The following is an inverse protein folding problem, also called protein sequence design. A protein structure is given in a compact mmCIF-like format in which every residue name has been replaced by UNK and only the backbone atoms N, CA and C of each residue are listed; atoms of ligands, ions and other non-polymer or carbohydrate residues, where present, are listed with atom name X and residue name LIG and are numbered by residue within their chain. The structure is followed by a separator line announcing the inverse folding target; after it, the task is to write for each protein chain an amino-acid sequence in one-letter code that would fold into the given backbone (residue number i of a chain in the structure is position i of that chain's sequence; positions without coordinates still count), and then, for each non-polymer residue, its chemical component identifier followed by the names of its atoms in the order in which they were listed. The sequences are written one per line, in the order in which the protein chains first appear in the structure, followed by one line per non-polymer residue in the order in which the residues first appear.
data_IF_867158225642
#
_entry.id   IF_867158225642
#
_cell.length_a   1.000
_cell.length_b   1.000
_cell.length_c   1.000
_cell.angle_alpha   90.00
_cell.angle_beta   90.00
_cell.angle_gamma   90.00
#
_symmetry.space_group_name_H-M   'P 1'
#
loop_
_entity.id
_entity.type
_entity.pdbx_description
1 polymer ?
#
# COMPACT_ATOMS: atom_id res chain seq x y z
N UNK A 1 -41.92 -46.04 16.54
CA UNK A 1 -41.15 -46.42 15.94
C UNK A 1 -42.05 -47.49 14.89
N UNK A 2 -41.80 -47.27 13.41
CA UNK A 2 -42.80 -47.55 12.19
C UNK A 2 -41.97 -48.46 11.70
N UNK A 3 -40.64 -48.51 11.62
CA UNK A 3 -39.42 -48.74 11.12
C UNK A 3 -39.27 -50.34 10.45
N UNK A 4 -40.21 -50.82 10.61
CA UNK A 4 -40.66 -52.08 10.33
C UNK A 4 -41.73 -53.13 9.14
N UNK A 5 -42.61 -51.61 8.97
CA UNK A 5 -43.53 -52.00 7.99
C UNK A 5 -43.30 -52.26 6.62
N UNK A 6 -43.43 -53.58 5.92
CA UNK A 6 -43.65 -53.44 4.43
C UNK A 6 -43.59 -51.89 3.31
N UNK A 7 -44.98 -51.30 3.91
CA UNK A 7 -45.61 -49.90 3.72
C UNK A 7 -44.59 -48.76 3.62
N UNK A 8 -43.70 -48.78 4.70
CA UNK A 8 -42.85 -47.77 5.77
C UNK A 8 -41.57 -47.87 4.81
N UNK A 9 -41.24 -49.31 4.35
CA UNK A 9 -39.93 -49.42 3.63
C UNK A 9 -40.33 -49.32 1.93
N UNK A 10 -41.66 -48.88 1.38
CA UNK A 10 -41.83 -48.49 0.29
C UNK A 10 -42.01 -47.23 0.21
N UNK A 11 -42.51 -46.28 1.49
CA UNK A 11 -43.10 -45.22 1.40
C UNK A 11 -41.37 -44.17 1.57
N UNK A 12 -40.31 -44.85 2.29
CA UNK A 12 -38.79 -44.75 2.29
C UNK A 12 -38.32 -44.48 0.72
N UNK A 13 -38.36 -45.65 -0.21
CA UNK A 13 -38.13 -46.07 -0.80
C UNK A 13 -38.30 -44.87 -2.27
N UNK A 14 -39.69 -45.05 -2.10
CA UNK A 14 -40.55 -43.87 -2.96
C UNK A 14 -39.57 -42.44 -2.81
N UNK A 15 -40.02 -42.09 -1.76
CA UNK A 15 -39.15 -40.89 -1.16
C UNK A 15 -37.33 -40.38 -1.40
N UNK A 16 -36.75 -41.64 -1.40
CA UNK A 16 -35.33 -41.63 -1.97
C UNK A 16 -35.25 -41.68 -3.66
N UNK A 17 -36.19 -42.31 -4.64
CA UNK A 17 -36.55 -42.16 -6.00
C UNK A 17 -36.69 -40.78 -6.10
N UNK A 18 -37.86 -40.21 -5.17
CA UNK A 18 -38.28 -39.08 -5.91
C UNK A 18 -37.02 -38.35 -5.59
N UNK A 19 -36.12 -37.92 -4.45
CA UNK A 19 -35.00 -37.45 -4.25
C UNK A 19 -33.89 -37.13 -5.33
N UNK A 20 -34.21 -38.65 -5.90
CA UNK A 20 -33.06 -39.16 -6.76
C UNK A 20 -33.21 -37.87 -8.08
N UNK A 21 -34.06 -38.17 -8.56
CA UNK A 21 -34.86 -37.65 -10.05
C UNK A 21 -34.77 -36.48 -9.70
N UNK A 22 -35.55 -35.65 -8.52
CA UNK A 22 -35.19 -34.25 -8.57
C UNK A 22 -33.59 -33.85 -8.64
N UNK A 23 -32.91 -34.40 -7.82
CA UNK A 23 -31.18 -33.94 -7.53
C UNK A 23 -30.99 -34.39 -9.48
N UNK A 24 -31.37 -35.58 -10.26
CA UNK A 24 -30.83 -35.45 -11.88
C UNK A 24 -31.65 -34.41 -12.26
N UNK A 25 -33.01 -33.90 -12.04
CA UNK A 25 -33.48 -32.64 -13.08
C UNK A 25 -32.65 -31.55 -12.74
N UNK A 26 -32.14 -31.42 -11.57
CA UNK A 26 -31.43 -30.41 -10.72
C UNK A 26 -30.09 -29.83 -11.53
N UNK A 27 -29.72 -31.19 -11.63
CA UNK A 27 -28.49 -31.06 -12.20
C UNK A 27 -28.53 -31.02 -13.70
N UNK A 28 -28.93 -31.32 -14.35
CA UNK A 28 -29.52 -30.77 -16.07
C UNK A 28 -29.61 -29.55 -16.48
N UNK A 29 -30.56 -29.29 -15.13
CA UNK A 29 -31.26 -27.25 -15.06
C UNK A 29 -29.56 -27.02 -14.67
N UNK A 30 -29.21 -27.21 -13.71
CA UNK A 30 -27.70 -26.69 -13.46
C UNK A 30 -26.39 -27.04 -15.01
N UNK A 31 -26.35 -27.50 -15.49
CA UNK A 31 -25.70 -27.48 -16.49
C UNK A 31 -26.27 -26.78 -17.64
N UNK A 32 -27.12 -26.62 -17.81
CA UNK A 32 -27.94 -25.74 -18.99
C UNK A 32 -27.80 -23.97 -18.50
N UNK A 33 -28.02 -24.17 -17.30
CA UNK A 33 -28.02 -22.62 -16.41
C UNK A 33 -26.32 -22.32 -17.00
N UNK A 34 -25.45 -23.36 -16.63
CA UNK A 34 -23.98 -23.12 -16.93
C UNK A 34 -23.57 -23.08 -18.37
N UNK A 35 -24.31 -23.32 -19.05
CA UNK A 35 -23.82 -23.14 -20.48
C UNK A 35 -24.83 -21.79 -20.81
N UNK A 36 -25.31 -21.37 -20.67
CA UNK A 36 -26.51 -19.91 -20.74
C UNK A 36 -25.02 -19.11 -19.98
N UNK A 37 -24.87 -19.36 -18.94
CA UNK A 37 -23.66 -18.43 -18.04
C UNK A 37 -22.37 -18.06 -19.09
N UNK A 38 -22.05 -18.98 -19.60
CA UNK A 38 -21.04 -19.06 -20.56
C UNK A 38 -21.46 -18.71 -21.80
N UNK A 39 -22.42 -18.69 -22.57
CA UNK A 39 -22.89 -17.69 -23.54
C UNK A 39 -22.67 -16.44 -23.30
N UNK A 40 -23.11 -15.95 -21.96
CA UNK A 40 -23.07 -14.36 -21.16
C UNK A 40 -22.30 -13.85 -21.40
N UNK A 41 -21.33 -14.92 -21.02
CA UNK A 41 -20.20 -14.46 -20.44
C UNK A 41 -18.79 -14.33 -21.73
N UNK A 42 -19.35 -14.91 -22.53
CA UNK A 42 -18.75 -14.71 -24.04
C UNK A 42 -18.76 -13.58 -24.34
N UNK A 43 -20.32 -13.45 -24.68
CA UNK A 43 -21.27 -11.87 -25.21
C UNK A 43 -20.55 -11.10 -24.32
N UNK A 44 -20.27 -10.60 -23.59
CA UNK A 44 -19.92 -9.61 -22.71
C UNK A 44 -18.18 -9.19 -22.79
N UNK A 45 -17.58 -10.18 -22.53
CA UNK A 45 -16.05 -10.32 -23.51
C UNK A 45 -15.66 -9.93 -25.07
N UNK A 46 -16.99 -10.63 -26.07
CA UNK A 46 -17.01 -9.87 -27.08
C UNK A 46 -17.02 -8.33 -26.95
N UNK A 47 -18.08 -7.76 -26.13
CA UNK A 47 -18.55 -6.28 -26.39
C UNK A 47 -17.26 -5.91 -25.55
N UNK A 48 -17.16 -5.62 -24.12
CA UNK A 48 -15.63 -5.48 -23.76
C UNK A 48 -13.84 -5.14 -24.67
N UNK A 49 -14.07 -6.63 -25.45
CA UNK A 49 -12.80 -6.25 -25.98
C UNK A 49 -13.14 -4.79 -27.33
N UNK A 50 -14.39 -5.29 -27.86
CA UNK A 50 -14.39 -4.19 -28.74
C UNK A 50 -14.83 -2.96 -28.59
N UNK A 51 -15.00 -2.45 -27.15
CA UNK A 51 -14.99 -0.85 -26.49
C UNK A 51 -13.66 -0.85 -26.19
N UNK A 52 -12.44 -1.67 -25.57
CA UNK A 52 -11.21 -1.43 -25.86
C UNK A 52 -10.64 -1.19 -26.68
N UNK A 53 -10.88 -1.61 -28.53
CA UNK A 53 -10.74 -1.07 -29.59
C UNK A 53 -11.12 0.03 -30.21
N UNK A 54 -12.45 0.46 -29.61
CA UNK A 54 -12.74 1.68 -30.56
C UNK A 54 -12.93 3.15 -29.50
N UNK A 55 -13.27 2.92 -28.42
CA UNK A 55 -13.24 3.73 -27.32
C UNK A 55 -12.30 4.48 -27.25
N UNK A 56 -11.11 4.41 -27.39
CA UNK A 56 -9.83 5.26 -27.50
C UNK A 56 -10.23 6.12 -29.23
N UNK A 57 -10.26 5.41 -30.09
CA UNK A 57 -10.31 6.30 -31.24
C UNK A 57 -11.16 7.14 -31.04
N UNK A 58 -12.65 6.51 -31.12
CA UNK A 58 -13.80 8.02 -30.95
C UNK A 58 -13.33 9.12 -29.80
N UNK A 59 -12.60 8.93 -28.54
CA UNK A 59 -12.35 9.53 -28.02
C UNK A 59 -11.60 11.25 -28.04
N UNK A 60 -10.68 10.38 -29.13
CA UNK A 60 -9.95 11.14 -29.57
C UNK A 60 -10.24 11.98 -31.26
N UNK A 61 -11.35 11.66 -31.52
CA UNK A 61 -12.23 12.18 -32.67
C UNK A 61 -13.08 13.33 -32.12
N UNK A 62 -13.60 13.33 -31.08
CA UNK A 62 -14.33 14.00 -30.20
C UNK A 62 -13.52 15.11 -29.95
N UNK A 63 -12.16 14.74 -29.27
CA UNK A 63 -11.25 15.60 -28.50
C UNK A 63 -10.37 16.94 -30.24
N UNK A 64 -10.20 16.19 -31.13
CA UNK A 64 -10.11 17.11 -32.26
C UNK A 64 -11.44 17.46 -32.94
N UNK A 65 -12.31 16.93 -32.83
CA UNK A 65 -13.65 17.97 -33.18
C UNK A 65 -13.63 19.19 -32.30
N UNK A 66 -13.37 19.57 -30.75
CA UNK A 66 -13.10 20.07 -29.92
C UNK A 66 -12.30 21.05 -29.94
N UNK A 67 -10.98 20.76 -30.47
CA UNK A 67 -9.50 21.89 -30.79
C UNK A 67 -10.35 22.48 -32.28
N UNK A 68 -11.03 21.55 -33.35
CA UNK A 68 -11.04 22.26 -34.38
C UNK A 68 -12.21 23.24 -34.30
N UNK A 69 -13.13 23.24 -33.47
CA UNK A 69 -14.56 24.15 -33.22
C UNK A 69 -13.97 25.25 -32.52
N UNK A 70 -13.04 24.71 -31.48
CA UNK A 70 -11.94 26.71 -30.83
C UNK A 70 -11.26 27.12 -32.01
N UNK A 71 -10.40 26.23 -32.77
CA UNK A 71 -10.51 27.11 -34.05
C UNK A 71 -10.99 27.50 -35.26
N UNK A 72 -11.91 26.81 -35.47
CA UNK A 72 -12.96 27.79 -36.08
C UNK A 72 -13.63 28.96 -35.79
N UNK A 73 -13.84 28.73 -34.19
CA UNK A 73 -14.38 30.38 -33.60
C UNK A 73 -13.30 31.02 -33.91
N UNK A 74 -12.23 31.03 -33.61
CA UNK A 74 -11.29 31.91 -34.14
C UNK A 74 -10.96 32.55 -35.42
N UNK A 75 -11.14 31.59 -36.17
CA UNK A 75 -10.64 32.03 -37.45
C UNK A 75 -12.15 32.74 -37.96
N UNK A 76 -13.38 32.48 -38.00
CA UNK A 76 -14.91 33.26 -37.71
C UNK A 76 -14.44 34.73 -37.65
N UNK A 77 -13.52 34.90 -36.17
CA UNK A 77 -13.70 36.07 -35.24
C UNK A 77 -12.63 36.86 -36.26
N UNK A 78 -11.49 36.22 -37.13
CA UNK A 78 -10.39 36.90 -37.58
C UNK A 78 -10.85 37.67 -39.21
N UNK A 79 -11.75 36.35 -39.56
CA UNK A 79 -12.53 36.67 -40.78
C UNK A 79 -13.41 38.07 -40.21
N UNK A 80 -14.37 37.95 -39.68
CA UNK A 80 -15.14 39.33 -39.17
C UNK A 80 -14.31 40.40 -39.09
N UNK A 81 -12.90 40.42 -38.33
CA UNK A 81 -12.09 41.79 -38.23
C UNK A 81 -11.47 41.97 -39.58
N UNK A 82 -11.22 41.01 -40.53
CA UNK A 82 -10.45 41.20 -41.75
C UNK A 82 -11.82 41.70 -42.84
N UNK A 83 -12.90 41.47 -42.68
CA UNK A 83 -13.78 41.85 -43.65
C UNK A 83 -13.73 43.41 -44.56
N UNK A 84 -13.19 44.46 -43.84
CA UNK A 84 -12.96 45.32 -44.76
C UNK A 84 -11.69 45.28 -45.80
N UNK A 85 -11.12 44.39 -45.60
CA UNK A 85 -9.62 44.49 -45.95
C UNK A 85 -9.52 42.91 -47.11
N UNK A 86 -10.36 42.30 -47.27
CA UNK A 86 -11.51 40.83 -48.12
C UNK A 86 -12.47 41.71 -48.94
N UNK A 87 -11.73 41.10 -49.98
CA UNK A 87 -12.84 41.64 -51.25
C UNK A 87 -13.40 40.77 -51.20
N UNK A 88 -15.26 40.69 -51.75
CA UNK A 88 -16.36 40.38 -51.56
C UNK A 88 -16.25 38.48 -52.29
N UNK A 89 -15.24 38.54 -52.68
CA UNK A 89 -15.52 37.02 -53.26
C UNK A 89 -14.80 36.26 -52.18
N UNK A 90 -13.62 36.58 -51.43
CA UNK A 90 -12.90 35.94 -50.69
C UNK A 90 -13.41 36.13 -49.57
N UNK A 91 -14.39 37.33 -49.11
CA UNK A 91 -14.99 37.31 -47.82
C UNK A 91 -16.33 36.00 -48.26
N UNK A 92 -17.10 35.89 -49.26
CA UNK A 92 -18.18 34.80 -49.26
C UNK A 92 -17.53 33.88 -49.67
N UNK A 93 -16.54 33.44 -50.11
CA UNK A 93 -15.53 31.80 -49.77
C UNK A 93 -15.04 31.52 -48.66
N UNK A 94 -14.79 32.55 -47.95
CA UNK A 94 -14.36 32.34 -46.48
C UNK A 94 -15.90 31.80 -45.42
N UNK A 95 -17.14 32.20 -45.92
CA UNK A 95 -18.41 32.32 -45.43
C UNK A 95 -18.83 30.96 -46.06
N UNK A 96 -18.70 30.40 -47.02
CA UNK A 96 -18.76 28.97 -47.40
C UNK A 96 -17.68 27.81 -46.38
N UNK A 97 -16.72 27.98 -46.61
CA UNK A 97 -15.76 27.48 -46.11
C UNK A 97 -16.52 27.50 -44.51
N UNK A 98 -16.41 28.03 -43.37
CA UNK A 98 -17.12 28.66 -42.01
C UNK A 98 -18.41 27.11 -42.22
N UNK A 99 -19.25 27.60 -42.99
CA UNK A 99 -20.49 26.36 -42.91
C UNK A 99 -20.02 25.35 -42.80
N UNK A 100 -19.27 24.43 -44.02
CA UNK A 100 -18.63 23.28 -44.34
C UNK A 100 -17.89 22.64 -43.38
N UNK A 101 -17.22 23.50 -42.95
CA UNK A 101 -16.36 23.23 -41.74
C UNK A 101 -17.43 23.07 -40.33
N UNK A 102 -18.28 23.78 -40.04
CA UNK A 102 -19.32 23.94 -38.93
C UNK A 102 -19.87 22.48 -38.84
N UNK A 103 -20.45 22.05 -40.55
CA UNK A 103 -20.90 20.96 -40.75
C UNK A 103 -20.19 19.29 -40.30
N UNK A 104 -19.32 19.66 -40.84
CA UNK A 104 -18.50 18.50 -41.10
C UNK A 104 -17.66 18.47 -39.47
N UNK A 105 -17.51 18.94 -38.73
CA UNK A 105 -17.04 18.98 -37.36
C UNK A 105 -18.57 18.78 -36.27
N UNK A 106 -19.43 19.47 -36.47
CA UNK A 106 -20.66 18.61 -36.23
C UNK A 106 -21.06 17.05 -36.50
N UNK A 107 -20.94 16.88 -37.97
CA UNK A 107 -21.09 15.62 -38.27
C UNK A 107 -19.94 14.30 -37.38
N UNK A 108 -18.47 14.59 -37.56
CA UNK A 108 -17.65 14.12 -36.64
C UNK A 108 -18.09 14.21 -35.51
N UNK A 109 -18.34 15.11 -34.73
CA UNK A 109 -18.63 14.87 -33.30
C UNK A 109 -19.77 13.85 -32.75
N UNK A 110 -21.14 13.68 -33.94
CA UNK A 110 -22.52 13.26 -33.76
C UNK A 110 -21.83 11.40 -34.21
N UNK A 111 -21.18 11.59 -35.01
CA UNK A 111 -20.87 10.14 -35.39
C UNK A 111 -20.10 9.38 -34.08
N UNK A 112 -19.43 9.82 -33.83
CA UNK A 112 -18.35 9.64 -32.40
C UNK A 112 -18.55 9.19 -31.07
N UNK A 113 -19.86 10.20 -30.88
CA UNK A 113 -20.69 10.20 -29.91
C UNK A 113 -21.38 9.14 -29.96
N UNK A 114 -22.53 8.99 -31.36
CA UNK A 114 -23.59 8.07 -31.36
C UNK A 114 -22.61 6.38 -31.29
N UNK A 115 -21.80 5.94 -31.71
CA UNK A 115 -20.61 5.23 -31.84
C UNK A 115 -20.21 4.55 -30.14
N UNK A 116 -20.16 5.81 -29.13
CA UNK A 116 -19.76 5.39 -28.04
C UNK A 116 -20.89 4.86 -27.38
N UNK A 117 -22.24 5.85 -27.81
CA UNK A 117 -23.41 5.55 -27.14
C UNK A 117 -24.05 4.38 -27.11
N UNK A 118 -24.02 3.81 -28.73
CA UNK A 118 -24.29 2.33 -29.08
C UNK A 118 -23.37 0.85 -28.08
N UNK A 119 -21.87 1.60 -27.81
CA UNK A 119 -20.84 0.43 -27.50
C UNK A 119 -21.46 0.80 -25.74
N UNK A 120 -21.97 1.87 -25.31
CA UNK A 120 -22.50 1.63 -23.68
C UNK A 120 -23.61 0.78 -23.51
N UNK A 121 -24.68 0.70 -24.17
CA UNK A 121 -25.80 0.36 -24.65
C UNK A 121 -25.85 -1.30 -25.05
N UNK A 122 -24.74 -1.73 -25.43
CA UNK A 122 -24.66 -2.95 -25.77
C UNK A 122 -23.47 -4.21 -24.32
N UNK A 123 -22.92 -2.86 -23.88
CA UNK A 123 -22.54 -3.03 -23.01
C UNK A 123 -22.94 -3.42 -21.30
N UNK A 124 -24.45 -2.17 -21.13
CA UNK A 124 -25.52 -2.77 -20.32
C UNK A 124 -26.09 -3.57 -20.59
N UNK A 125 -26.82 -3.92 -21.86
CA UNK A 125 -27.34 -5.19 -22.08
C UNK A 125 -26.74 -6.35 -22.01
N UNK A 126 -25.56 -6.31 -22.55
CA UNK A 126 -24.45 -8.01 -21.90
C UNK A 126 -24.64 -8.19 -20.78
N UNK A 127 -24.35 -6.81 -19.78
CA UNK A 127 -24.23 -6.99 -18.18
C UNK A 127 -25.67 -7.61 -18.13
N UNK A 128 -27.27 -6.89 -18.61
CA UNK A 128 -27.92 -7.87 -17.64
C UNK A 128 -28.64 -8.90 -17.88
N UNK A 129 -27.76 -9.36 -19.31
CA UNK A 129 -27.99 -10.85 -19.46
C UNK A 129 -27.24 -11.46 -18.43
N UNK A 130 -26.00 -11.66 -18.62
CA UNK A 130 -25.06 -11.68 -17.27
C UNK A 130 -25.91 -12.38 -15.84
N UNK A 131 -25.78 -11.19 -16.07
CA UNK A 131 -26.78 -11.21 -14.40
C UNK A 131 -27.87 -11.90 -14.25
N UNK A 132 -28.85 -11.87 -15.48
CA UNK A 132 -30.03 -12.85 -15.31
C UNK A 132 -29.42 -14.68 -15.50
N UNK A 133 -28.20 -14.88 -16.55
CA UNK A 133 -27.80 -15.73 -16.40
C UNK A 133 -27.01 -16.75 -15.13
N UNK A 134 -26.56 -15.48 -14.47
CA UNK A 134 -25.79 -15.62 -13.20
C UNK A 134 -26.89 -16.13 -11.65
N UNK A 135 -27.82 -15.62 -11.90
CA UNK A 135 -28.73 -15.11 -10.74
C UNK A 135 -29.72 -16.62 -11.08
N UNK A 136 -29.87 -17.04 -12.52
CA UNK A 136 -30.13 -18.68 -12.55
C UNK A 136 -29.34 -19.64 -12.32
N UNK A 137 -28.23 -19.64 -12.44
CA UNK A 137 -27.03 -20.18 -11.85
C UNK A 137 -26.97 -20.88 -10.54
N UNK A 138 -27.02 -19.41 -10.17
CA UNK A 138 -26.81 -19.50 -8.32
C UNK A 138 -28.26 -19.67 -7.62
N UNK A 139 -29.40 -20.19 -8.02
CA UNK A 139 -30.84 -20.03 -7.93
C UNK A 139 -30.16 -21.82 -7.82
N UNK A 140 -30.54 -22.49 -9.62
CA UNK A 140 -30.16 -24.02 -8.90
C UNK A 140 -29.24 -24.84 -7.86
N UNK A 141 -28.19 -23.92 -8.52
CA UNK A 141 -27.19 -24.28 -7.27
C UNK A 141 -27.49 -24.52 -5.83
N UNK A 142 -27.81 -23.43 -5.48
CA UNK A 142 -28.43 -23.37 -3.98
C UNK A 142 -29.47 -24.52 -3.61
N UNK A 143 -30.54 -24.90 -4.66
CA UNK A 143 -31.52 -26.07 -4.60
C UNK A 143 -30.55 -27.44 -4.43
N UNK A 144 -29.68 -27.69 -5.51
CA UNK A 144 -28.82 -28.55 -5.36
C UNK A 144 -27.63 -29.17 -4.17
N UNK A 145 -27.55 -27.44 -3.46
CA UNK A 145 -26.98 -27.52 -2.01
C UNK A 145 -27.62 -28.01 -0.78
N UNK A 146 -29.01 -27.84 -0.76
CA UNK A 146 -29.85 -27.97 -0.35
C UNK A 146 -30.40 -29.97 -0.67
N UNK A 147 -30.07 -30.47 -1.39
CA UNK A 147 -29.99 -31.55 -1.38
C UNK A 147 -28.89 -32.02 -0.84
N UNK A 148 -27.81 -31.45 -0.62
CA UNK A 148 -26.72 -32.31 -0.35
C UNK A 148 -25.81 -33.11 -1.34
N UNK A 149 -25.94 -32.71 -3.04
CA UNK A 149 -25.50 -33.46 -3.89
C UNK A 149 -24.11 -32.83 -3.88
N UNK A 150 -23.06 -34.24 -3.98
CA UNK A 150 -21.59 -34.09 -4.07
C UNK A 150 -21.22 -33.32 -5.25
N UNK A 151 -20.81 -32.09 -5.20
CA UNK A 151 -19.78 -31.29 -6.02
C UNK A 151 -19.37 -31.95 -7.35
N UNK A 152 -19.52 -32.38 -7.97
CA UNK A 152 -18.55 -33.07 -9.60
C UNK A 152 -17.44 -32.24 -10.61
N UNK A 153 -17.05 -32.45 -11.00
CA UNK A 153 -16.12 -31.48 -12.24
C UNK A 153 -16.94 -30.57 -12.59
N UNK A 154 -18.19 -30.72 -13.44
CA UNK A 154 -19.17 -30.16 -14.03
C UNK A 154 -19.58 -28.66 -13.21
N UNK A 155 -20.06 -29.08 -11.62
CA UNK A 155 -20.28 -28.04 -10.75
C UNK A 155 -19.18 -27.24 -10.55
N UNK A 156 -18.05 -27.78 -9.80
CA UNK A 156 -17.19 -26.65 -9.85
C UNK A 156 -16.53 -25.89 -11.02
N UNK A 157 -16.35 -26.86 -12.32
CA UNK A 157 -16.44 -25.58 -13.71
C UNK A 157 -16.98 -24.47 -13.68
N UNK A 158 -18.67 -24.67 -13.04
CA UNK A 158 -19.56 -23.51 -13.27
C UNK A 158 -19.41 -22.47 -12.32
N UNK A 159 -18.82 -23.18 -10.90
CA UNK A 159 -18.74 -22.41 -9.83
C UNK A 159 -17.56 -21.35 -9.83
N UNK A 160 -16.18 -21.72 -10.80
CA UNK A 160 -15.10 -21.18 -11.30
C UNK A 160 -15.41 -20.18 -12.23
N UNK A 161 -16.67 -20.16 -13.35
CA UNK A 161 -17.34 -19.87 -14.46
C UNK A 161 -18.39 -18.52 -13.66
N UNK A 162 -19.04 -18.62 -12.76
CA UNK A 162 -19.99 -17.77 -12.33
C UNK A 162 -19.18 -16.69 -11.18
N UNK A 163 -18.00 -17.33 -10.41
CA UNK A 163 -16.92 -16.27 -9.97
C UNK A 163 -16.74 -15.39 -11.00
N UNK A 164 -15.84 -16.03 -11.89
CA UNK A 164 -15.05 -14.88 -13.18
C UNK A 164 -16.41 -13.89 -13.75
N UNK A 165 -17.71 -14.37 -13.89
CA UNK A 165 -18.45 -13.67 -14.79
C UNK A 165 -19.07 -12.39 -13.15
N UNK A 166 -18.73 -12.69 -11.93
CA UNK A 166 -18.75 -11.73 -10.85
C UNK A 166 -18.41 -10.42 -11.31
N UNK A 167 -17.01 -10.78 -12.20
CA UNK A 167 -16.01 -9.64 -12.60
C UNK A 167 -16.38 -8.67 -13.16
N UNK A 168 -17.09 -9.00 -14.05
CA UNK A 168 -17.39 -7.87 -14.77
C UNK A 168 -18.92 -6.98 -14.51
N UNK A 169 -18.78 -6.76 -12.97
CA UNK A 169 -19.88 -6.11 -12.73
C UNK A 169 -19.01 -4.83 -11.27
N UNK A 170 -19.66 -3.75 -11.01
CA UNK A 170 -19.22 -2.69 -10.81
C UNK A 170 -18.95 -2.84 -9.29
N UNK A 171 -19.93 -3.59 -8.46
CA UNK A 171 -20.64 -3.76 -7.18
C UNK A 171 -19.08 -5.17 -6.99
N UNK A 172 -18.64 -5.83 -7.83
CA UNK A 172 -18.24 -6.76 -7.16
C UNK A 172 -16.73 -6.18 -7.21
N UNK A 173 -16.50 -5.65 -8.19
CA UNK A 173 -15.12 -4.96 -8.43
C UNK A 173 -14.46 -4.08 -7.25
N UNK A 174 -15.83 -3.15 -6.92
CA UNK A 174 -15.53 -2.51 -5.70
C UNK A 174 -15.36 -2.89 -4.20
N UNK A 175 -16.21 -4.23 -4.39
CA UNK A 175 -15.81 -4.46 -3.15
C UNK A 175 -14.28 -5.73 -2.74
N UNK A 176 -14.35 -6.36 -4.18
CA UNK A 176 -12.77 -6.40 -4.30
C UNK A 176 -11.39 -5.82 -4.13
N UNK A 177 -11.86 -4.64 -4.49
CA UNK A 177 -11.03 -3.30 -4.11
C UNK A 177 -10.83 -2.88 -3.04
N UNK A 178 -11.87 -3.31 -2.35
CA UNK A 178 -12.09 -3.11 -0.36
C UNK A 178 -11.25 -3.53 -0.41
N UNK A 179 -11.41 -5.28 -0.42
CA UNK A 179 -10.55 -6.17 0.35
C UNK A 179 -8.98 -6.28 -0.40
N UNK A 180 -8.87 -5.84 -1.03
CA UNK A 180 -7.23 -5.99 -1.32
C UNK A 180 -6.46 -4.98 -0.79
N UNK A 181 -7.47 -3.36 -0.40
CA UNK A 181 -6.37 -2.96 0.15
C UNK A 181 -6.70 -3.40 1.64
N UNK A 182 -7.25 -3.76 2.54
CA UNK A 182 -7.88 -4.61 3.54
C UNK A 182 -6.36 -5.59 3.64
N UNK A 183 -6.08 -6.26 3.01
CA UNK A 183 -5.47 -7.19 2.89
C UNK A 183 -3.79 -7.14 2.35
N UNK A 184 -3.75 -5.88 1.33
CA UNK A 184 -2.30 -5.20 1.38
C UNK A 184 -2.12 -4.81 2.56
N UNK A 185 -2.42 -4.24 3.58
CA UNK A 185 -1.97 -3.10 4.02
C UNK A 185 -0.71 -3.80 4.94
N UNK A 186 -0.64 -4.87 5.28
CA UNK A 186 0.68 -5.41 6.03
C UNK A 186 2.00 -5.57 4.92
N UNK A 187 1.50 -6.03 3.84
CA UNK A 187 2.68 -5.79 2.71
C UNK A 187 2.87 -4.13 2.29
N UNK A 188 1.87 -3.06 2.47
CA UNK A 188 2.01 -2.06 2.02
C UNK A 188 3.03 -1.50 3.07
N UNK A 189 3.07 -1.22 4.30
CA UNK A 189 4.05 -1.20 5.41
C UNK A 189 5.39 -1.70 5.34
N UNK A 190 5.49 -2.75 4.59
CA UNK A 190 6.87 -3.53 4.47
C UNK A 190 7.64 -3.23 2.74
N UNK A 191 7.00 -2.38 2.24
CA UNK A 191 7.10 -1.35 0.82
C UNK A 191 8.46 -0.60 0.74
N UNK A 192 9.00 0.26 0.40
CA UNK A 192 10.06 1.00 0.25
C UNK A 192 9.33 2.21 0.00
N UNK A 193 9.37 3.64 0.29
CA UNK A 193 8.47 4.83 0.06
C UNK A 193 8.31 5.24 -1.12
N UNK A 194 9.09 4.72 -2.08
CA UNK A 194 8.88 5.07 -3.44
C UNK A 194 7.97 4.49 -4.13
N UNK A 195 7.85 2.81 -3.87
CA UNK A 195 6.87 1.71 -3.91
C UNK A 195 5.49 2.23 -3.52
N UNK A 196 5.58 2.10 -1.98
CA UNK A 196 4.50 3.09 -1.34
C UNK A 196 4.06 4.50 -1.93
N UNK A 197 4.22 5.34 -2.34
CA UNK A 197 4.18 6.60 -3.22
C UNK A 197 3.36 5.61 -4.66
N UNK A 198 3.70 5.16 -5.11
CA UNK A 198 3.52 4.38 -6.54
C UNK A 198 2.07 3.85 -6.70
N UNK A 199 2.06 3.03 -5.31
CA UNK A 199 0.63 1.81 -5.13
C UNK A 199 0.16 2.96 -4.19
N UNK A 200 -0.14 3.87 -3.42
CA UNK A 200 -0.76 4.85 -3.21
C UNK A 200 -1.97 5.48 -4.57
N UNK A 201 -0.66 5.69 -5.41
CA UNK A 201 -1.02 6.82 -6.84
C UNK A 201 -2.20 5.50 -6.99
N UNK A 202 -1.93 4.23 -7.43
CA UNK A 202 -2.60 3.16 -8.18
C UNK A 202 -3.61 3.42 -7.40
N UNK A 203 -3.84 2.89 -5.93
CA UNK A 203 -5.33 2.91 -5.51
C UNK A 203 -5.90 4.10 -5.51
N UNK A 204 -5.64 5.29 -5.47
CA UNK A 204 -6.35 6.75 -5.19
C UNK A 204 -6.94 6.81 -6.65
N UNK A 205 -6.03 6.37 -7.52
CA UNK A 205 -6.17 6.27 -9.15
C UNK A 205 -7.84 5.68 -9.64
N UNK A 206 -7.64 4.23 -8.58
CA UNK A 206 -8.58 3.13 -9.09
C UNK A 206 -10.23 3.50 -8.16
N UNK A 207 -9.84 4.23 -7.01
CA UNK A 207 -10.72 4.54 -6.72
C UNK A 207 -11.59 5.98 -7.25
N UNK A 208 -10.90 7.03 -7.46
CA UNK A 208 -11.29 8.20 -8.74
C UNK A 208 -12.27 7.33 -9.61
N UNK A 209 -11.53 6.58 -10.06
CA UNK A 209 -12.34 6.00 -11.95
C UNK A 209 -13.66 5.16 -11.43
N UNK A 210 -13.47 4.80 -10.23
CA UNK A 210 -15.01 4.03 -9.68
C UNK A 210 -16.10 5.11 -9.55
N UNK A 211 -15.92 6.61 -8.77
CA UNK A 211 -16.62 7.95 -8.43
C UNK A 211 -16.95 8.50 -9.63
N UNK A 212 -16.20 8.02 -10.74
CA UNK A 212 -16.49 8.42 -11.80
C UNK A 212 -17.54 8.02 -13.06
N UNK A 213 -17.42 6.47 -12.67
CA UNK A 213 -18.18 5.31 -12.86
C UNK A 213 -19.88 5.75 -12.73
N UNK A 214 -20.35 6.93 -12.67
CA UNK A 214 -21.52 6.73 -11.62
C UNK A 214 -21.86 5.39 -10.89
N UNK A 215 -21.15 5.47 -9.30
CA UNK A 215 -21.66 3.97 -9.06
C UNK A 215 -22.68 4.47 -8.06
N UNK A 216 -23.59 3.26 -7.39
CA UNK A 216 -24.78 3.18 -7.58
C UNK A 216 -24.61 3.90 -5.81
N UNK A 217 -25.70 3.71 -4.66
CA UNK A 217 -25.73 4.46 -3.65
C UNK A 217 -25.02 3.53 -2.79
N UNK A 218 -24.81 1.83 -2.43
CA UNK A 218 -24.44 0.94 -1.66
C UNK A 218 -22.11 0.91 -1.96
N UNK A 219 -22.04 1.11 -3.80
CA UNK A 219 -21.05 1.51 -4.17
C UNK A 219 -20.32 2.77 -3.67
N UNK A 220 -21.06 3.69 -3.14
CA UNK A 220 -20.67 5.34 -2.76
C UNK A 220 -20.22 4.84 -1.42
N UNK A 221 -20.90 4.13 -0.62
CA UNK A 221 -20.57 3.95 0.84
C UNK A 221 -19.57 3.42 1.12
N UNK A 222 -19.23 2.25 -0.05
CA UNK A 222 -17.88 1.32 0.12
C UNK A 222 -17.02 2.52 -0.27
N UNK A 223 -16.94 3.12 -1.49
CA UNK A 223 -16.03 3.98 -1.84
C UNK A 223 -15.86 4.61 -0.93
N UNK A 224 -16.76 5.46 -0.36
CA UNK A 224 -16.27 6.55 0.94
C UNK A 224 -15.49 6.16 2.40
N UNK A 225 -15.98 4.72 2.65
CA UNK A 225 -15.25 3.28 3.84
C UNK A 225 -13.69 3.20 2.99
N UNK A 226 -13.43 3.35 1.69
CA UNK A 226 -12.23 2.51 1.14
C UNK A 226 -11.10 4.18 1.23
N UNK A 227 -11.96 5.51 0.65
CA UNK A 227 -11.03 6.28 0.97
C UNK A 227 -11.14 7.08 1.96
N UNK A 228 -11.57 6.64 3.28
CA UNK A 228 -11.17 6.91 4.64
C UNK A 228 -9.97 6.02 4.87
N UNK A 229 -10.07 5.39 4.28
CA UNK A 229 -9.03 4.17 4.72
C UNK A 229 -7.55 4.40 4.04
N UNK A 230 -7.70 4.79 2.71
CA UNK A 230 -6.54 5.36 1.97
C UNK A 230 -5.90 6.62 2.93
N UNK A 231 -6.64 7.90 3.05
CA UNK A 231 -6.67 8.71 3.88
C UNK A 231 -5.50 8.48 4.95
N UNK A 232 -5.62 6.93 5.69
CA UNK A 232 -5.43 7.13 6.99
C UNK A 232 -4.42 6.01 6.78
N UNK A 233 -4.28 5.67 5.72
CA UNK A 233 -2.28 4.87 5.36
C UNK A 233 -1.51 6.01 4.48
N UNK A 234 -2.30 6.56 4.17
CA UNK A 234 -1.30 8.15 3.81
C UNK A 234 -0.69 9.30 4.74
N UNK A 235 -1.51 9.32 5.77
CA UNK A 235 -1.04 9.84 6.93
C UNK A 235 -0.10 8.44 8.04
N UNK A 236 -0.26 7.76 7.69
CA UNK A 236 0.46 6.35 8.76
C UNK A 236 1.69 6.49 8.15
N UNK A 237 2.01 6.30 6.86
CA UNK A 237 3.06 5.80 6.17
C UNK A 237 4.07 7.13 5.32
N UNK A 238 3.52 8.75 5.32
CA UNK A 238 3.53 9.59 4.10
C UNK A 238 4.84 9.34 3.27
N UNK A 239 3.72 8.73 2.54
CA UNK A 239 4.62 8.35 0.79
C UNK A 239 4.91 9.54 -0.08
N UNK A 240 3.97 10.37 0.17
CA UNK A 240 4.50 12.08 -0.39
C UNK A 240 2.99 12.66 -0.58
N UNK A 241 3.03 13.63 -1.63
CA UNK A 241 1.69 14.45 -1.86
C UNK A 241 0.94 13.79 -3.23
N UNK A 242 0.05 13.52 -2.90
CA UNK A 242 -0.56 12.57 -3.85
C UNK A 242 -1.44 13.71 -4.55
N UNK A 243 -2.11 14.35 -5.75
CA UNK A 243 -3.07 15.21 -6.30
C UNK A 243 -4.47 14.96 -6.57
N UNK A 244 -4.15 13.76 -6.60
CA UNK A 244 -5.63 12.87 -6.78
C UNK A 244 -6.16 12.28 -5.17
N UNK A 245 -5.41 12.57 -4.43
CA UNK A 245 -6.53 12.94 -2.82
C UNK A 245 -7.50 14.38 -3.18
N UNK A 246 -7.15 15.25 -3.83
CA UNK A 246 -8.02 16.55 -3.96
C UNK A 246 -9.11 15.99 -5.13
N UNK A 247 -10.58 16.66 -4.61
CA UNK A 247 -12.20 15.94 -5.35
C UNK A 247 -11.75 16.33 -6.24
N UNK A 248 -11.22 17.71 -6.60
CA UNK A 248 -11.75 18.86 -7.56
C UNK A 248 -10.29 18.18 -8.89
N UNK A 249 -9.31 17.40 -8.48
CA UNK A 249 -8.13 16.78 -9.32
C UNK A 249 -9.12 16.49 -10.35
N UNK A 250 -9.07 16.56 -11.69
CA UNK A 250 -9.29 15.75 -12.88
C UNK A 250 -8.19 15.22 -13.96
N UNK A 251 -8.33 14.29 -14.04
CA UNK A 251 -7.44 13.67 -14.55
C UNK A 251 -8.15 12.08 -16.15
N UNK A 252 -7.60 12.26 -16.52
CA UNK A 252 -7.87 10.44 -17.90
C UNK A 252 -6.93 9.81 -16.06
N UNK A 253 -8.63 8.87 -15.56
CA UNK A 253 -7.40 8.07 -14.67
C UNK A 253 -7.11 6.98 -15.29
N UNK A 254 -7.77 6.12 -16.31
CA UNK A 254 -7.20 5.28 -16.85
C UNK A 254 -5.39 4.98 -17.24
N UNK A 255 -4.83 6.32 -18.04
CA UNK A 255 -3.59 6.76 -18.28
C UNK A 255 -2.82 7.04 -16.66
N UNK A 256 -3.26 8.08 -16.03
CA UNK A 256 -3.33 7.77 -14.81
C UNK A 256 -2.93 6.83 -13.66
N UNK A 257 -3.32 5.65 -13.79
CA UNK A 257 -3.18 4.52 -13.51
C UNK A 257 -2.16 3.54 -13.99
N UNK A 258 -2.15 3.74 -15.04
CA UNK A 258 -1.11 2.98 -15.99
C UNK A 258 0.04 3.74 -15.68
N UNK A 259 0.39 4.95 -15.87
CA UNK A 259 1.79 5.77 -15.46
C UNK A 259 1.93 5.39 -13.73
N UNK A 260 1.26 5.21 -13.37
CA UNK A 260 1.40 5.07 -11.39
C UNK A 260 1.78 3.19 -11.05
N UNK A 261 1.74 2.47 -12.09
CA UNK A 261 1.30 1.37 -12.63
C UNK A 261 3.23 0.74 -12.31
N UNK A 262 3.22 1.45 -13.81
CA UNK A 262 4.36 1.06 -14.52
C UNK A 262 5.90 2.33 -13.43
N UNK A 263 4.92 3.14 -12.31
CA UNK A 263 6.09 3.63 -11.45
C UNK A 263 6.23 2.88 -10.46
N UNK A 264 5.40 1.73 -10.00
CA UNK A 264 5.14 1.29 -9.64
C UNK A 264 6.23 -0.35 -9.62
N UNK A 265 5.78 -0.65 -10.89
CA UNK A 265 6.96 -1.54 -11.45
C UNK A 265 8.20 -1.36 -11.34
N UNK A 266 9.02 -0.14 -11.86
CA UNK A 266 10.14 0.69 -11.78
C UNK A 266 10.57 0.52 -9.66
N UNK A 267 9.68 1.34 -9.09
CA UNK A 267 10.22 0.84 -7.74
C UNK A 267 10.79 -0.41 -7.44
N UNK A 268 9.66 -1.11 -7.61
CA UNK A 268 9.76 -2.41 -7.26
C UNK A 268 11.42 -3.47 -7.69
N UNK A 269 11.16 -3.09 -9.31
CA UNK A 269 12.57 -3.41 -9.74
C UNK A 269 13.90 -2.78 -8.83
N UNK A 270 13.28 -1.42 -8.33
CA UNK A 270 15.05 -0.73 -8.20
C UNK A 270 15.08 -1.88 -6.64
N UNK A 271 14.05 -1.58 -5.74
CA UNK A 271 13.84 -2.17 -4.38
C UNK A 271 14.59 -3.31 -4.50
N UNK A 272 14.24 -4.52 -5.78
CA UNK A 272 14.80 -5.87 -5.41
C UNK A 272 16.51 -6.05 -6.00
N UNK A 273 16.62 -5.22 -6.46
CA UNK A 273 17.92 -4.97 -7.13
C UNK A 273 18.91 -3.96 -6.03
N UNK A 274 18.41 -3.32 -4.97
CA UNK A 274 19.06 -3.11 -4.11
C UNK A 274 19.15 -4.01 -2.73
N UNK A 275 17.95 -5.15 -2.58
CA UNK A 275 18.15 -6.06 -2.16
C UNK A 275 18.90 -7.50 -2.45
N UNK A 276 18.98 -7.32 -3.43
CA UNK A 276 20.11 -8.41 -4.29
C UNK A 276 21.70 -7.35 -4.41
N UNK A 277 21.97 -6.07 -4.28
CA UNK A 277 23.25 -5.73 -3.92
C UNK A 277 23.90 -5.61 -2.49
N UNK A 278 22.27 -5.31 -1.65
CA UNK A 278 23.15 -5.31 -0.52
C UNK A 278 22.76 -7.11 0.12
N UNK A 279 22.51 -8.15 -0.41
CA UNK A 279 23.08 -9.79 -0.38
C UNK A 279 24.11 -9.97 -0.96
N UNK A 280 24.44 -9.38 -2.45
CA UNK A 280 25.90 -9.44 -2.83
C UNK A 280 26.61 -8.68 -2.10
N UNK A 281 26.77 -8.04 -1.49
CA UNK A 281 27.96 -7.01 -0.43
C UNK A 281 28.49 -8.05 0.31
N UNK A 282 30.25 -8.40 0.10
CA UNK A 282 31.22 -9.90 1.11
C UNK A 282 30.67 -9.04 2.04
N UNK A 283 30.11 -9.44 3.10
CA UNK A 283 29.89 -9.66 4.24
C UNK A 283 30.92 -8.49 5.51
N UNK A 284 30.41 -7.43 4.93
CA UNK A 284 31.02 -5.94 5.26
C UNK A 284 30.65 -5.60 6.22
N UNK A 285 31.84 -5.15 7.15
CA UNK A 285 31.51 -4.89 8.72
C UNK A 285 30.07 -4.43 8.97
N UNK A 286 29.85 -4.91 9.94
CA UNK A 286 27.87 -4.68 10.71
C UNK A 286 28.74 -3.33 11.07
N UNK A 287 27.49 -2.76 10.38
CA UNK A 287 27.20 -1.10 11.45
C UNK A 287 27.54 -1.32 12.36
N UNK A 288 26.61 -2.14 13.46
CA UNK A 288 26.64 -1.87 14.76
C UNK A 288 28.11 -1.77 14.91
N UNK A 289 29.44 -3.48 14.41
CA UNK A 289 30.78 -3.42 14.92
C UNK A 289 31.32 -1.64 14.54
N UNK A 290 31.12 -1.12 13.12
CA UNK A 290 31.39 0.41 12.88
C UNK A 290 31.47 1.12 14.50
N UNK A 291 30.42 1.33 15.05
CA UNK A 291 29.96 2.34 16.14
C UNK A 291 30.63 1.70 16.71
N UNK A 292 30.63 0.26 16.99
CA UNK A 292 31.41 -0.20 18.45
C UNK A 292 32.81 -0.06 18.49
N UNK A 293 33.16 -0.12 17.22
CA UNK A 293 35.17 0.21 16.72
C UNK A 293 35.18 1.58 17.27
N UNK A 294 34.35 2.64 16.24
CA UNK A 294 34.47 4.41 16.75
C UNK A 294 34.56 4.28 18.35
N UNK A 295 33.52 4.00 19.05
CA UNK A 295 33.00 3.90 20.08
C UNK A 295 34.55 3.37 20.86
N UNK A 296 34.91 1.97 20.81
CA UNK A 296 36.38 1.68 21.06
C UNK A 296 37.71 2.89 21.07
N UNK A 297 37.89 2.99 20.00
CA UNK A 297 38.67 4.17 19.59
C UNK A 297 38.43 5.15 20.20
N UNK A 298 37.80 5.95 20.53
CA UNK A 298 37.45 7.50 20.86
C UNK A 298 37.60 7.04 22.53
N UNK A 299 37.62 6.08 23.18
CA UNK A 299 37.62 5.26 24.62
C UNK A 299 38.80 4.93 24.90
N UNK A 300 39.77 4.45 23.62
CA UNK A 300 40.95 4.41 24.21
C UNK A 300 41.89 5.80 24.16
N UNK A 301 41.53 6.67 23.24
CA UNK A 301 41.41 8.05 23.29
C UNK A 301 41.58 8.67 24.55
N UNK A 302 40.57 8.83 24.99
CA UNK A 302 39.96 9.17 26.64
C UNK A 302 40.97 8.61 27.99
N UNK A 303 40.94 7.31 27.45
CA UNK A 303 41.43 6.67 28.67
C UNK A 303 43.12 7.27 28.49
N UNK A 304 43.66 7.30 27.51
CA UNK A 304 45.80 8.01 27.22
C UNK A 304 45.23 9.31 27.57
N UNK A 305 44.07 10.25 27.21
CA UNK A 305 43.88 11.69 27.76
C UNK A 305 43.99 11.70 29.23
N UNK A 306 42.87 10.61 30.04
CA UNK A 306 43.50 10.29 31.29
C UNK A 306 44.82 9.81 31.96
N UNK A 307 45.26 9.24 31.69
CA UNK A 307 46.67 9.01 31.94
C UNK A 307 47.80 10.26 31.56
N UNK A 308 47.82 10.77 30.71
CA UNK A 308 48.38 12.18 30.59
C UNK A 308 48.06 13.40 31.51
N UNK A 309 46.61 13.46 31.83
CA UNK A 309 46.08 14.36 32.93
C UNK A 309 46.72 13.77 34.20
N UNK A 310 46.85 12.93 34.88
CA UNK A 310 47.56 12.19 35.98
C UNK A 310 48.93 12.41 35.92
N UNK A 311 49.47 12.58 34.50
CA UNK A 311 51.33 12.35 34.81
C UNK A 311 51.16 14.52 34.82
N UNK A 312 50.55 15.03 34.34
CA UNK A 312 51.12 16.37 34.65
C UNK A 312 50.63 17.16 36.25
N UNK A 313 51.39 17.30 36.56
CA UNK A 313 51.76 18.15 37.55
C UNK A 313 50.90 19.71 37.50
N UNK A 314 49.81 19.79 38.37
CA UNK A 314 48.83 20.54 38.54
C UNK A 314 49.42 21.14 40.19
N UNK A 315 49.52 22.60 40.19
CA UNK A 315 49.88 22.97 41.56
C UNK A 315 48.21 23.60 42.60
N UNK A 316 47.23 23.26 41.61
CA UNK A 316 45.97 23.07 42.94
C UNK A 316 45.33 21.54 42.96
N UNK A 317 45.64 20.62 43.53
CA UNK A 317 44.79 19.45 43.71
C UNK A 317 43.04 19.55 43.12
N UNK A 318 42.56 20.68 43.72
CA UNK A 318 40.94 20.53 43.52
C UNK A 318 40.41 20.33 41.99
N UNK A 319 41.08 21.52 41.50
CA UNK A 319 41.51 21.93 39.49
C UNK A 319 41.97 19.77 38.76
N UNK A 320 42.81 19.24 39.85
CA UNK A 320 42.72 18.15 39.39
C UNK A 320 42.15 16.80 39.35
N UNK A 321 40.87 17.06 40.30
CA UNK A 321 40.15 15.98 40.81
C UNK A 321 39.06 16.61 39.70
N UNK A 322 38.56 17.83 40.08
CA UNK A 322 37.63 18.32 39.31
C UNK A 322 38.01 17.64 37.39
N UNK A 323 39.20 17.83 37.30
CA UNK A 323 38.56 17.71 35.45
C UNK A 323 39.28 16.19 34.90
N UNK A 324 39.46 15.31 36.44
CA UNK A 324 39.71 13.93 36.16
C UNK A 324 37.94 13.43 36.57
N UNK A 325 37.63 13.91 37.65
CA UNK A 325 35.80 13.26 37.28
C UNK A 325 35.16 13.38 36.07
N UNK A 326 35.56 14.86 35.61
CA UNK A 326 35.06 15.29 33.79
C UNK A 326 35.40 14.29 32.75
N UNK A 327 36.67 13.92 32.77
CA UNK A 327 36.78 13.33 31.80
C UNK A 327 36.46 11.38 31.76
N UNK A 328 36.47 11.03 33.02
CA UNK A 328 35.97 9.93 33.75
C UNK A 328 34.55 9.73 33.04
N UNK A 329 33.99 10.79 33.56
CA UNK A 329 32.46 10.52 33.53
C UNK A 329 31.63 10.12 32.44
N UNK A 330 33.03 10.92 30.50
CA UNK A 330 32.55 10.87 29.39
C UNK A 330 33.47 9.68 28.97
N UNK A 331 34.37 9.22 30.15
CA UNK A 331 34.55 7.64 29.86
C UNK A 331 33.53 7.07 29.68
N UNK A 332 32.70 6.83 31.07
CA UNK A 332 31.54 5.73 31.61
C UNK A 332 30.15 5.96 30.44
N UNK A 333 30.13 7.07 30.04
CA UNK A 333 28.78 7.36 29.16
C UNK A 333 29.20 6.86 27.83
N UNK A 334 30.75 6.92 27.35
CA UNK A 334 30.69 6.35 26.13
C UNK A 334 31.28 4.41 26.06
N UNK A 335 31.82 4.34 27.21
CA UNK A 335 32.45 2.64 26.97
C UNK A 335 31.58 1.52 28.23
N UNK A 336 30.32 1.63 29.24
CA UNK A 336 29.64 1.36 29.28
C UNK A 336 29.97 0.81 30.73
N UNK A 337 30.14 -0.52 30.94
CA UNK A 337 30.03 -1.49 32.33
C UNK A 337 32.23 -1.41 32.49
N UNK A 338 32.34 -1.27 33.42
CA UNK A 338 33.54 -0.61 33.82
C UNK A 338 34.42 -1.98 33.58
N UNK A 339 35.65 -2.16 32.90
CA UNK A 339 36.58 -3.33 31.91
C UNK A 339 37.37 -2.96 33.06
N UNK A 340 38.86 -4.15 33.34
CA UNK A 340 39.64 -4.13 34.49
C UNK A 340 40.90 -2.68 33.70
N UNK A 341 41.03 -2.70 32.85
CA UNK A 341 42.36 -1.59 32.47
C UNK A 341 41.62 -0.01 33.02
N UNK A 342 40.29 0.52 33.45
CA UNK A 342 39.77 0.96 33.66
C UNK A 342 40.15 1.83 34.76
N UNK A 343 39.81 0.35 35.75
CA UNK A 343 39.68 0.03 36.79
C UNK A 343 41.20 0.51 37.66
N UNK A 344 42.19 -0.57 36.64
CA UNK A 344 43.98 0.03 37.09
C UNK A 344 44.27 1.02 37.10
N UNK A 345 43.29 2.20 36.23
CA UNK A 345 44.00 3.12 35.96
C UNK A 345 42.97 4.13 36.88
N UNK A 346 42.41 4.29 37.18
CA UNK A 346 41.52 5.20 38.37
C UNK A 346 42.06 4.64 39.67
N UNK A 347 42.47 2.79 40.23
CA UNK A 347 42.58 2.24 41.24
C UNK A 347 43.29 3.62 42.45
N UNK A 348 43.81 4.09 41.90
CA UNK A 348 44.84 4.93 43.05
C UNK A 348 44.48 6.03 43.33
N UNK A 349 43.23 6.91 42.23
CA UNK A 349 42.12 8.20 42.89
C UNK A 349 40.91 7.76 43.05
N UNK A 350 40.88 6.51 43.82
CA UNK A 350 39.37 6.17 44.47
C UNK A 350 38.81 6.90 45.38
N UNK A 351 39.38 8.04 45.93
CA UNK A 351 39.24 9.25 46.48
C UNK A 351 38.66 9.93 45.65
N UNK A 352 38.76 10.23 44.59
CA UNK A 352 38.11 11.19 43.23
C UNK A 352 36.93 10.78 42.66
N UNK A 353 36.81 10.07 43.27
CA UNK A 353 35.21 9.01 42.30
C UNK A 353 34.22 9.04 43.27
N UNK A 354 34.13 10.61 43.30
CA UNK A 354 32.89 10.87 44.09
C UNK A 354 31.49 11.07 43.60
N UNK A 355 30.11 10.92 43.27
CA UNK A 355 28.77 11.09 42.72
C UNK A 355 28.20 9.62 42.36
N UNK A 356 27.03 10.64 42.33
CA UNK A 356 25.72 9.43 41.99
C UNK A 356 26.51 8.39 40.61
N UNK A 357 26.97 9.52 39.20
CA UNK A 357 27.43 8.92 38.16
C UNK A 357 28.23 7.61 38.01
N UNK A 358 29.10 7.79 38.85
CA UNK A 358 30.23 7.00 39.38
C UNK A 358 29.81 5.45 40.19
N UNK A 359 28.65 4.88 40.94
CA UNK A 359 28.18 3.65 41.74
C UNK A 359 28.79 2.64 41.52
N UNK A 360 28.36 2.65 40.16
CA UNK A 360 28.92 1.41 39.39
C UNK A 360 30.42 1.07 39.41
N UNK A 361 31.00 2.21 39.14
CA UNK A 361 32.42 2.21 38.97
C UNK A 361 32.97 1.95 40.28
N UNK A 362 32.16 2.70 41.50
CA UNK A 362 33.16 2.14 43.33
C UNK A 362 32.64 1.07 43.56
N UNK A 363 31.51 0.22 43.00
CA UNK A 363 31.13 -1.25 43.52
C UNK A 363 31.85 -1.99 42.48
N UNK A 364 32.15 -1.66 41.44
CA UNK A 364 33.45 -2.32 40.84
C UNK A 364 35.06 -2.39 41.37
N UNK A 365 35.01 -1.14 42.10
CA UNK A 365 36.82 -0.89 42.81
C UNK A 365 36.53 -1.38 44.54
N UNK A 366 35.17 -1.88 44.56
CA UNK A 366 35.07 -2.51 45.79
C UNK A 366 34.89 -3.75 46.14
N UNK A 367 34.67 -4.19 45.09
CA UNK A 367 34.44 -5.84 44.64
C UNK A 367 35.85 -6.68 44.57
N UNK A 368 37.20 -6.23 44.25
CA UNK A 368 38.72 -6.81 43.99
C UNK A 368 39.47 -6.32 44.75
N UNK A 369 39.61 -7.72 45.87
CA UNK A 369 40.67 -7.27 47.05
C UNK A 369 42.21 -7.40 46.96
N UNK A 370 42.83 -6.58 46.29
CA UNK A 370 44.12 -6.35 45.83
C UNK A 370 45.00 -5.33 46.69
N UNK A 371 44.87 -4.79 47.46
CA UNK A 371 46.30 -4.46 48.61
C UNK A 371 46.01 -4.37 50.32
N UNK A 372 47.28 -4.36 51.08
CA UNK A 372 46.66 -4.60 51.96
C UNK A 372 46.83 -3.25 53.16
N UNK A 373 46.12 -3.41 54.40
CA UNK A 373 46.16 -2.49 55.16
C UNK A 373 47.45 -2.12 55.95
N UNK A 374 47.23 -0.91 55.31
CA UNK A 374 48.09 -0.15 56.29
C UNK A 374 47.38 0.55 57.59
N UNK A 375 47.93 0.28 58.78
CA UNK A 375 47.26 0.75 59.78
C UNK A 375 47.94 2.22 60.46
N UNK A 376 46.54 2.46 60.59
CA UNK A 376 47.00 4.17 61.30
C UNK A 376 45.79 4.20 62.84
N UNK A 377 46.67 4.10 64.22
CA UNK A 377 46.36 3.76 65.23
C UNK A 377 45.50 5.11 65.59
N UNK A 378 43.97 4.31 66.46
CA UNK A 378 43.28 5.41 66.90
C UNK A 378 43.52 6.52 67.76
N UNK A 379 43.53 7.80 67.91
CA UNK A 379 43.98 9.00 68.60
C UNK A 379 42.27 8.69 69.77
N UNK A 380 42.40 7.80 70.93
CA UNK A 380 41.66 7.69 71.77
C UNK A 380 41.96 8.73 72.55
N UNK A 381 40.75 9.75 73.17
CA UNK A 381 40.88 10.81 73.98
C UNK A 381 39.60 10.15 75.10
N UNK A 382 40.16 9.15 76.17
CA UNK A 382 38.99 9.44 77.10
C UNK A 382 39.71 9.67 78.77
N UNK A 383 39.93 10.68 79.05
CA UNK A 383 40.03 11.21 80.31
C UNK A 383 38.91 10.20 81.43
N UNK A 384 38.86 9.64 81.97
CA UNK A 384 38.95 9.91 83.81
C UNK A 384 38.08 8.65 84.50
N UNK A 385 37.81 8.69 85.58
CA UNK A 385 38.65 8.55 86.34
C UNK A 385 38.29 7.85 87.78
N UNK A 386 39.41 7.89 88.73
CA UNK A 386 40.02 6.53 89.61
C UNK A 386 38.92 6.66 91.11
N UNK A 387 38.27 6.04 91.62
CA UNK A 387 38.70 5.26 92.93
C UNK A 387 38.23 6.21 93.89
N UNK A 388 36.69 6.36 94.27
CA UNK A 388 36.78 5.87 95.81
C UNK A 388 35.52 4.99 96.07
#
# INVERSE_FOLDING_TARGET
MTTGSPLGQLADLLRRVEAKTRAQELIEELELSADQLRQAEEAIREVEARDRQVRPARQRELEQAEGDEHLLKELVRRTAQNRALMGEQEFREAERLIQVSRAEIERRRAEAQAELETLRDELDRARIELRAALDRYHHVRRELDRLQVPSNGHVQQGDDLAQRAEEHFPEFQVRAFAREIEEANAAFAAMDRREQYAQMRVWIGRLRRFQHSDPGEDEREVLEKIFRRLVSLSKQHEPGYIEAFNRQYAADWDAYIAEAQESLRQASEEARRNREREADAPDGPDPRNAESIEARRISEQALEHLKALLLIRYDDPQVKADRFRETLARIVEGYGSPDERLLEVIRPYREWVTGAEFRSLREALDRDPSLPVEVEEPTDDSEAPTRA
#
